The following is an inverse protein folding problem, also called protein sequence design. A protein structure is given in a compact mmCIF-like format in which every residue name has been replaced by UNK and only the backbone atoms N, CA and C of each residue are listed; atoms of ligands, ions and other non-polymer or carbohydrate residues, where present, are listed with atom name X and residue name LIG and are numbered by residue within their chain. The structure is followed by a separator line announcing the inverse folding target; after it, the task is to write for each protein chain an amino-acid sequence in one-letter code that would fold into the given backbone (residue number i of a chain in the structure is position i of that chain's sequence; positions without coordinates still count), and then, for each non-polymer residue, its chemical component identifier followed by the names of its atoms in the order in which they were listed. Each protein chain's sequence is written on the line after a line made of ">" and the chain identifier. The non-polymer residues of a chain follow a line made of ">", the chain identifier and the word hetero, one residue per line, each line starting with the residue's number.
data_IF_336711825505
#
_entry.id   IF_336711825505
#
_cell.length_a   1.000
_cell.length_b   1.000
_cell.length_c   1.000
_cell.angle_alpha   90.00
_cell.angle_beta   90.00
_cell.angle_gamma   90.00
#
_symmetry.space_group_name_H-M   'P 1'
#
loop_
_entity.id
_entity.type
_entity.pdbx_description
1 polymer ?
#
# COMPACT_ATOMS: atom_id res chain seq x y z
N UNK A 1 2.62 22.16 42.08
CA UNK A 1 2.09 20.90 42.28
C UNK A 1 2.85 20.00 41.04
N UNK A 2 3.65 18.91 41.56
CA UNK A 2 4.12 17.95 41.18
C UNK A 2 3.47 16.99 39.98
N UNK A 3 3.70 16.82 39.06
CA UNK A 3 3.73 15.67 37.99
C UNK A 3 4.02 13.96 38.76
N UNK A 4 3.27 13.86 39.23
CA UNK A 4 3.06 12.58 40.01
C UNK A 4 1.95 11.59 39.16
N UNK A 5 1.21 12.03 37.95
CA UNK A 5 0.53 10.83 37.50
C UNK A 5 0.73 10.02 35.88
N UNK A 6 1.73 10.31 35.44
CA UNK A 6 2.38 9.96 34.42
C UNK A 6 2.95 8.30 34.64
N UNK A 7 3.64 8.53 35.82
CA UNK A 7 4.42 7.30 36.32
C UNK A 7 3.56 6.01 36.86
N UNK A 8 2.75 6.24 37.59
CA UNK A 8 1.50 5.66 38.06
C UNK A 8 0.84 5.22 37.16
N UNK A 9 0.71 5.65 36.17
CA UNK A 9 -0.33 4.94 35.27
C UNK A 9 0.33 3.88 34.09
N UNK A 10 1.83 4.39 34.01
CA UNK A 10 2.35 3.60 33.43
C UNK A 10 2.70 2.20 33.98
N UNK A 11 2.60 2.14 35.24
CA UNK A 11 3.00 0.70 35.92
C UNK A 11 1.76 0.45 36.46
N UNK A 12 0.47 1.19 36.45
CA UNK A 12 -0.99 0.39 36.31
C UNK A 12 -1.02 -0.66 35.00
N UNK A 13 -1.33 0.12 33.92
CA UNK A 13 -1.25 -0.77 32.70
C UNK A 13 -0.12 -1.63 32.35
N UNK A 14 0.85 -1.58 32.75
CA UNK A 14 1.78 -2.75 32.83
C UNK A 14 1.03 -3.93 33.53
N UNK A 15 0.91 -3.43 34.77
CA UNK A 15 0.35 -4.52 36.04
C UNK A 15 -1.40 -5.49 35.41
N UNK A 16 -2.03 -4.13 35.20
CA UNK A 16 -3.41 -4.89 34.54
C UNK A 16 -3.06 -5.26 33.50
N UNK A 17 -2.25 -5.60 32.29
CA UNK A 17 -2.20 -6.29 31.18
C UNK A 17 -1.43 -7.33 31.35
N UNK A 18 -0.47 -7.61 32.61
CA UNK A 18 0.32 -8.32 32.64
C UNK A 18 -0.24 -9.29 32.79
N UNK A 19 -1.34 -10.21 33.60
CA UNK A 19 -2.08 -11.01 33.68
C UNK A 19 -2.84 -11.39 32.63
N UNK A 20 -2.79 -11.42 31.47
CA UNK A 20 -3.89 -11.21 30.36
C UNK A 20 -3.32 -12.20 29.48
N UNK A 21 -4.20 -13.78 29.48
CA UNK A 21 -3.94 -14.89 28.08
C UNK A 21 -3.97 -13.97 26.88
N UNK A 22 -3.34 -14.17 25.97
CA UNK A 22 -3.33 -14.55 24.43
C UNK A 22 -4.65 -14.17 23.89
N UNK A 23 -5.44 -15.15 24.05
CA UNK A 23 -7.23 -15.20 24.09
C UNK A 23 -7.71 -13.66 24.38
N UNK A 24 -7.32 -13.36 25.59
CA UNK A 24 -8.11 -12.40 26.05
C UNK A 24 -7.58 -10.63 25.80
N UNK A 25 -6.29 -10.95 25.72
CA UNK A 25 -5.46 -9.85 24.67
C UNK A 25 -5.96 -9.47 23.21
N UNK A 26 -6.34 -10.64 22.39
CA UNK A 26 -7.32 -10.27 21.30
C UNK A 26 -8.77 -10.02 21.45
N UNK A 27 -9.37 -10.25 22.45
CA UNK A 27 -10.52 -9.72 22.73
C UNK A 27 -10.32 -8.70 23.43
N UNK A 28 -9.57 -8.35 24.05
CA UNK A 28 -9.28 -6.91 24.48
C UNK A 28 -9.51 -5.90 23.12
N UNK A 29 -8.19 -5.80 22.63
CA UNK A 29 -7.87 -5.45 20.98
C UNK A 29 -9.24 -5.11 20.62
N UNK A 30 -9.97 -6.18 20.27
CA UNK A 30 -11.08 -6.25 18.89
C UNK A 30 -11.79 -5.22 19.50
N UNK A 31 -12.50 -5.75 21.03
CA UNK A 31 -13.53 -4.68 21.48
C UNK A 31 -13.03 -3.67 22.14
N UNK A 32 -11.99 -2.99 22.32
CA UNK A 32 -11.08 -1.71 22.30
C UNK A 32 -11.31 -0.60 21.04
N UNK A 33 -10.76 -1.64 19.96
CA UNK A 33 -10.91 -1.28 18.41
C UNK A 33 -12.65 -0.65 17.96
N UNK A 34 -13.55 -2.03 18.33
CA UNK A 34 -15.06 -1.80 18.07
C UNK A 34 -15.32 -0.60 18.58
N UNK A 35 -14.84 -0.49 20.57
CA UNK A 35 -15.53 0.72 21.14
C UNK A 35 -14.77 2.09 20.73
N UNK A 36 -13.60 2.17 19.66
CA UNK A 36 -12.79 3.15 19.55
C UNK A 36 -11.70 4.05 20.79
N UNK A 37 -11.52 3.01 21.53
CA UNK A 37 -10.85 3.34 22.86
C UNK A 37 -9.15 3.51 22.23
N UNK A 38 -8.76 4.16 21.96
CA UNK A 38 -7.67 4.54 21.59
C UNK A 38 -6.64 4.03 22.30
N UNK A 39 -6.58 4.69 23.94
CA UNK A 39 -5.25 4.18 24.74
C UNK A 39 -5.51 2.46 24.98
N UNK A 40 -6.41 2.04 24.86
CA UNK A 40 -6.11 0.63 25.47
C UNK A 40 -5.98 -0.10 24.39
N UNK A 41 -6.10 0.17 23.18
CA UNK A 41 -5.61 -0.58 21.66
C UNK A 41 -4.01 -0.29 21.80
N UNK A 42 -3.45 0.77 21.93
CA UNK A 42 -2.51 1.34 22.19
C UNK A 42 -1.87 0.42 23.04
N UNK A 43 -2.32 0.32 24.01
CA UNK A 43 -1.38 -0.20 25.31
C UNK A 43 -1.89 -1.84 24.90
N UNK A 44 -2.57 -2.93 24.36
CA UNK A 44 -2.73 -3.79 24.25
C UNK A 44 -2.03 -4.57 22.50
N UNK A 45 -1.84 -3.48 22.21
CA UNK A 45 -1.22 -3.57 20.88
C UNK A 45 0.35 -3.71 21.53
N UNK A 46 0.58 -2.71 21.82
CA UNK A 46 2.23 -3.05 21.92
C UNK A 46 3.04 -3.66 22.87
N UNK A 47 1.83 -4.71 23.77
CA UNK A 47 2.25 -5.88 24.53
C UNK A 47 2.24 -7.07 23.32
N UNK A 48 1.36 -7.54 22.30
CA UNK A 48 1.37 -8.47 21.61
C UNK A 48 2.66 -7.96 20.60
N UNK A 49 2.58 -6.76 19.97
CA UNK A 49 4.31 -6.51 19.17
C UNK A 49 5.25 -6.57 19.96
N UNK A 50 5.39 -6.44 21.28
CA UNK A 50 6.43 -6.87 21.84
C UNK A 50 6.89 -8.29 21.78
N UNK A 51 5.85 -9.13 21.83
CA UNK A 51 6.30 -10.45 21.57
C UNK A 51 6.46 -11.36 20.16
N UNK A 52 6.20 -10.69 18.99
CA UNK A 52 6.20 -10.94 18.04
C UNK A 52 7.60 -10.16 17.84
N UNK A 53 8.30 -8.96 17.89
CA UNK A 53 9.37 -8.09 17.33
C UNK A 53 10.24 -9.37 17.24
N UNK A 54 10.85 -9.19 15.81
CA UNK A 54 12.16 -10.01 15.62
C UNK A 54 12.11 -11.53 15.07
N UNK A 55 10.26 -11.84 15.36
CA UNK A 55 9.90 -13.23 15.16
C UNK A 55 9.40 -13.52 13.48
N UNK A 56 10.17 -14.47 12.98
CA UNK A 56 8.87 -14.81 11.96
C UNK A 56 7.73 -15.27 11.96
N UNK A 57 7.08 -15.17 10.24
CA UNK A 57 5.47 -15.34 10.70
C UNK A 57 5.43 -16.88 10.98
N UNK A 58 6.15 -17.73 10.50
CA UNK A 58 6.44 -19.30 11.58
C UNK A 58 6.36 -19.38 12.78
N UNK A 59 6.88 -18.57 13.43
CA UNK A 59 7.44 -18.69 15.14
C UNK A 59 6.14 -17.91 15.61
N UNK A 60 5.82 -16.25 14.98
CA UNK A 60 4.46 -15.83 15.46
C UNK A 60 3.18 -16.38 15.45
N UNK A 61 3.27 -17.90 14.33
CA UNK A 61 1.45 -18.45 14.30
C UNK A 61 1.77 -19.61 15.66
N UNK A 62 2.76 -20.07 15.74
CA UNK A 62 3.41 -21.14 17.00
C UNK A 62 3.46 -20.49 18.56
N UNK A 63 3.47 -19.16 18.21
CA UNK A 63 3.39 -18.46 19.57
C UNK A 63 2.11 -18.17 20.00
N UNK A 64 1.06 -18.02 19.17
CA UNK A 64 -0.76 -18.05 19.27
C UNK A 64 -1.09 -18.75 18.74
N UNK A 65 -0.24 -20.34 18.50
CA UNK A 65 -1.28 -21.64 17.98
C UNK A 65 -2.46 -21.39 17.12
N UNK A 66 -1.64 -20.64 16.06
CA UNK A 66 -2.29 -20.50 14.48
C UNK A 66 -1.82 -21.72 13.85
N UNK A 67 -2.91 -22.54 13.39
CA UNK A 67 -2.56 -23.58 12.42
C UNK A 67 -2.74 -23.33 10.87
N UNK A 68 -4.17 -22.74 10.58
CA UNK A 68 -4.77 -22.49 9.06
C UNK A 68 -3.40 -22.01 7.74
N UNK A 69 -2.64 -21.51 8.65
CA UNK A 69 -1.49 -20.52 7.90
C UNK A 69 -0.90 -20.98 7.16
N UNK A 70 -0.29 -22.26 7.59
CA UNK A 70 0.47 -23.65 6.08
C UNK A 70 0.13 -24.65 5.68
N UNK A 71 -1.12 -24.61 5.77
CA UNK A 71 -1.37 -26.06 5.54
C UNK A 71 -1.51 -26.02 3.32
N UNK A 72 -1.62 -24.83 2.99
CA UNK A 72 -1.21 -24.39 1.55
C UNK A 72 -0.32 -24.01 1.23
N UNK A 73 0.45 -24.17 0.56
CA UNK A 73 1.08 -23.33 -0.34
C UNK A 73 0.84 -22.45 -0.91
N UNK A 74 0.32 -21.57 -0.36
CA UNK A 74 -0.72 -20.79 -0.84
C UNK A 74 -0.01 -19.15 -0.63
N UNK A 75 0.65 -18.34 -1.79
CA UNK A 75 1.14 -17.14 -1.59
C UNK A 75 0.16 -16.57 -0.48
N UNK A 76 1.09 -15.17 0.25
CA UNK A 76 0.78 -14.06 1.16
C UNK A 76 -0.64 -13.09 0.32
N UNK A 77 -0.72 -13.73 -1.01
CA UNK A 77 -1.71 -12.98 -2.00
C UNK A 77 -3.38 -13.97 -1.27
N UNK A 78 -3.15 -14.92 -1.52
CA UNK A 78 -4.45 -16.12 -1.35
C UNK A 78 -4.90 -15.94 -0.15
N UNK A 79 -3.97 -15.66 1.46
CA UNK A 79 -4.69 -15.44 2.36
C UNK A 79 -4.87 -13.84 2.80
N UNK A 80 -4.60 -13.38 2.30
CA UNK A 80 -5.38 -11.32 2.13
C UNK A 80 -6.48 -11.92 1.05
N UNK A 81 -6.87 -12.70 0.19
CA UNK A 81 -7.84 -12.96 -0.53
C UNK A 81 -9.05 -13.70 -0.03
N UNK A 82 -8.50 -14.77 0.89
CA UNK A 82 -9.61 -15.55 1.67
C UNK A 82 -9.61 -14.79 2.95
N UNK A 83 -9.43 -13.62 3.52
CA UNK A 83 -9.74 -12.82 4.66
C UNK A 83 -10.74 -11.88 3.89
N UNK A 84 -10.69 -11.41 2.84
CA UNK A 84 -11.82 -10.04 2.37
C UNK A 84 -12.88 -10.93 2.20
N UNK A 85 -13.06 -12.35 1.88
CA UNK A 85 -14.21 -13.13 1.24
C UNK A 85 -15.24 -13.15 2.88
N UNK A 86 -14.41 -13.37 3.69
CA UNK A 86 -14.83 -13.59 5.18
C UNK A 86 -15.10 -12.12 5.98
N UNK A 87 -15.12 -10.63 5.39
CA UNK A 87 -15.34 -9.60 5.73
C UNK A 87 -16.38 -8.62 5.11
N UNK A 88 -16.70 -9.07 3.62
CA UNK A 88 -17.10 -8.72 3.20
C UNK A 88 -18.83 -8.88 3.69
N UNK A 89 -19.19 -8.02 4.59
CA UNK A 89 -21.15 -7.81 4.57
C UNK A 89 -20.84 -6.05 3.74
N UNK A 90 -20.92 -6.76 2.50
CA UNK A 90 -21.68 -5.94 1.25
C UNK A 90 -22.69 -4.95 1.81
N UNK A 91 -22.58 -3.82 2.34
CA UNK A 91 -23.90 -2.65 2.21
C UNK A 91 -24.31 -2.96 0.56
N UNK A 92 -26.03 -2.83 0.64
CA UNK A 92 -26.77 -2.97 -0.78
C UNK A 92 -27.33 -4.08 -1.34
N UNK A 93 -28.22 -4.47 -0.24
CA UNK A 93 -29.61 -5.28 -0.73
C UNK A 93 -29.87 -5.08 0.73
N UNK A 94 -31.35 -3.72 0.13
CA UNK A 94 -32.65 -3.66 0.86
C UNK A 94 -33.21 -5.01 1.08
N UNK A 95 -34.08 -5.34 2.10
CA UNK A 95 -35.31 -6.37 2.37
C UNK A 95 -35.39 -6.48 3.61
N UNK A 96 -36.89 -6.91 4.08
CA UNK A 96 -37.39 -6.44 5.20
C UNK A 96 -37.13 -6.98 6.47
N UNK A 97 -37.14 -5.94 7.68
CA UNK A 97 -37.09 -5.94 9.02
C UNK A 97 -37.68 -7.44 9.06
N UNK A 98 -37.16 -8.46 10.01
CA UNK A 98 -37.85 -9.51 10.80
C UNK A 98 -36.55 -9.61 11.78
N UNK A 99 -36.94 -9.09 13.00
CA UNK A 99 -35.80 -9.33 14.37
C UNK A 99 -35.45 -10.58 14.33
N UNK A 100 -34.17 -10.54 13.83
CA UNK A 100 -32.77 -11.05 14.14
C UNK A 100 -32.17 -10.83 15.15
N UNK A 101 -31.96 -11.74 16.37
CA UNK A 101 -31.07 -11.57 17.45
C UNK A 101 -29.57 -11.26 17.13
N UNK A 102 -29.07 -10.05 17.31
CA UNK A 102 -27.57 -10.04 17.49
C UNK A 102 -26.68 -11.09 17.55
N UNK A 103 -26.72 -12.67 17.19
CA UNK A 103 -25.87 -13.39 17.51
C UNK A 103 -24.26 -12.89 17.27
N UNK A 104 -23.58 -12.11 17.85
CA UNK A 104 -21.93 -12.07 17.56
C UNK A 104 -21.77 -13.49 17.64
N UNK A 105 -21.58 -13.95 16.82
CA UNK A 105 -20.88 -15.71 16.72
C UNK A 105 -19.60 -15.62 17.13
N UNK A 106 -19.26 -16.35 18.04
CA UNK A 106 -17.68 -16.50 18.77
C UNK A 106 -16.89 -16.53 17.87
N UNK A 107 -15.88 -15.63 17.58
CA UNK A 107 -14.58 -16.26 16.70
C UNK A 107 -13.96 -16.99 17.08
N UNK A 108 -13.74 -17.86 16.46
CA UNK A 108 -12.74 -19.35 17.02
C UNK A 108 -11.18 -18.17 17.22
N UNK A 109 -10.42 -18.67 17.90
CA UNK A 109 -9.48 -18.12 18.88
C UNK A 109 -8.39 -18.05 17.76
N UNK A 110 -8.26 -18.58 16.77
CA UNK A 110 -7.52 -18.24 15.45
C UNK A 110 -7.75 -17.09 14.47
N UNK A 111 -9.20 -16.99 14.73
CA UNK A 111 -9.71 -15.74 13.71
C UNK A 111 -9.26 -14.41 14.44
N UNK A 112 -9.68 -14.44 15.83
CA UNK A 112 -9.63 -13.83 16.70
C UNK A 112 -7.83 -13.54 16.49
N UNK A 113 -7.18 -13.77 16.69
CA UNK A 113 -5.64 -14.23 16.47
C UNK A 113 -5.36 -13.08 15.35
N UNK A 114 -5.50 -13.79 14.54
CA UNK A 114 -5.75 -13.00 12.91
C UNK A 114 -6.14 -11.35 12.83
N UNK A 115 -6.95 -11.19 13.38
CA UNK A 115 -7.70 -9.89 13.53
C UNK A 115 -6.45 -9.24 14.16
N UNK A 116 -6.56 -9.54 15.50
CA UNK A 116 -5.95 -8.97 16.82
C UNK A 116 -4.60 -8.35 16.15
N UNK A 117 -3.39 -9.38 15.45
CA UNK A 117 -2.39 -8.94 14.79
C UNK A 117 -2.36 -7.97 13.85
N UNK A 118 -3.78 -8.52 12.99
CA UNK A 118 -4.17 -6.78 11.77
C UNK A 118 -4.00 -5.26 12.71
N UNK A 119 -5.06 -5.34 13.50
CA UNK A 119 -5.15 -4.28 14.17
C UNK A 119 -3.90 -3.66 14.76
N UNK A 120 -2.86 -4.97 15.60
CA UNK A 120 -1.30 -4.57 16.06
C UNK A 120 -0.52 -3.93 15.02
N UNK A 121 -0.53 -4.69 13.42
CA UNK A 121 0.39 -3.99 12.03
C UNK A 121 -0.50 -2.64 11.71
N UNK A 122 -1.85 -2.74 11.88
CA UNK A 122 -1.98 -0.83 11.59
C UNK A 122 -1.36 -0.37 12.46
N UNK A 123 -1.43 -0.33 13.60
CA UNK A 123 -1.22 0.18 14.38
C UNK A 123 -0.02 1.07 14.27
N UNK A 124 1.25 0.36 13.53
CA UNK A 124 1.86 0.51 13.25
C UNK A 124 2.37 1.79 12.29
N UNK A 125 1.56 2.13 11.62
CA UNK A 125 1.38 3.24 10.23
C UNK A 125 0.38 4.11 10.95
N UNK A 126 -0.69 3.91 11.59
CA UNK A 126 -1.53 4.76 12.21
C UNK A 126 -0.51 6.24 12.97
N UNK A 127 -1.20 7.31 12.18
CA UNK A 127 -0.71 8.94 12.83
C UNK A 127 -1.15 9.58 13.02
N UNK A 128 -1.37 10.60 13.82
CA UNK A 128 -1.86 11.89 14.11
C UNK A 128 -1.39 12.80 12.87
N UNK A 129 -2.70 13.28 11.52
CA UNK A 129 -2.14 14.15 10.49
C UNK A 129 -3.02 15.39 10.98
N UNK A 130 -2.07 16.21 11.44
CA UNK A 130 -2.69 17.71 11.70
C UNK A 130 -3.68 18.37 10.66
N UNK A 131 -3.87 18.04 9.45
CA UNK A 131 -4.50 18.81 8.45
C UNK A 131 -5.76 18.16 8.55
N UNK A 132 -5.76 16.88 8.63
CA UNK A 132 -7.70 16.40 9.15
C UNK A 132 -7.67 16.41 10.67
N UNK A 133 -6.58 16.70 11.72
CA UNK A 133 -7.11 16.84 13.19
C UNK A 133 -7.69 15.41 12.92
N UNK A 134 -7.37 14.46 12.56
CA UNK A 134 -7.48 12.77 12.79
C UNK A 134 -6.06 11.90 13.04
N UNK A 135 -6.68 10.42 13.70
CA UNK A 135 -5.45 9.45 13.43
C UNK A 135 -5.99 8.69 12.04
N UNK A 136 -5.12 8.79 11.29
CA UNK A 136 -5.19 8.25 9.82
C UNK A 136 -3.91 7.07 9.64
N UNK A 137 -4.47 6.08 9.26
CA UNK A 137 -3.77 4.97 8.43
C UNK A 137 -2.87 5.47 7.11
N UNK A 138 -1.46 5.86 7.48
CA UNK A 138 -0.80 6.27 6.56
C UNK A 138 -0.03 5.26 5.44
N UNK A 139 -0.89 4.03 5.32
CA UNK A 139 -0.17 3.04 4.68
C UNK A 139 -2.04 2.22 4.47
N UNK A 140 -1.19 1.17 3.02
CA UNK A 140 -2.41 0.59 2.40
C UNK A 140 -3.25 -0.52 3.74
N UNK A 141 -4.34 -1.05 3.49
CA UNK A 141 -4.83 -1.56 4.62
C UNK A 141 -5.99 -2.45 4.57
N UNK A 142 -6.70 -2.59 3.27
CA UNK A 142 -7.94 -3.12 2.77
C UNK A 142 -8.32 -4.62 2.57
N UNK A 143 -7.46 -5.34 3.40
CA UNK A 143 -7.00 -7.03 3.73
C UNK A 143 -6.10 -7.07 5.11
N UNK A 144 -6.08 -8.02 5.98
CA UNK A 144 -5.46 -8.70 7.06
C UNK A 144 -4.11 -8.76 6.91
N UNK A 145 -3.27 -7.72 7.01
CA UNK A 145 -2.06 -7.49 7.14
C UNK A 145 -1.24 -8.28 8.09
N UNK A 146 -1.24 -9.23 9.13
CA UNK A 146 -0.58 -9.30 9.64
C UNK A 146 0.69 -10.31 9.27
N UNK A 147 0.37 -10.98 8.17
CA UNK A 147 1.76 -11.54 7.94
C UNK A 147 2.15 -10.79 5.96
N UNK A 148 1.50 -9.68 5.41
CA UNK A 148 1.46 -9.03 4.66
C UNK A 148 2.89 -8.55 4.69
N UNK A 149 3.97 -8.52 4.11
CA UNK A 149 4.90 -7.40 3.83
C UNK A 149 4.58 -6.25 3.01
N UNK A 150 4.30 -5.01 3.47
CA UNK A 150 3.96 -4.50 3.26
C UNK A 150 5.32 -3.12 1.93
N UNK A 151 6.63 -3.92 2.76
CA UNK A 151 7.44 -3.26 2.19
C UNK A 151 8.01 -4.12 0.36
N UNK A 152 7.09 -5.65 0.23
CA UNK A 152 7.64 -6.18 -1.11
C UNK A 152 7.74 -5.54 -1.62
N UNK A 153 8.61 -5.10 -3.22
CA UNK A 153 8.23 -5.00 -4.57
C UNK A 153 7.62 -6.01 -5.13
N UNK A 154 6.97 -5.67 -5.97
CA UNK A 154 6.20 -6.78 -7.13
C UNK A 154 7.33 -7.24 -7.97
N UNK A 155 6.86 -9.07 -7.80
CA UNK A 155 7.89 -9.58 -8.91
C UNK A 155 7.40 -9.72 -10.20
N UNK A 156 5.92 -8.88 -10.79
CA UNK A 156 5.58 -8.87 -11.73
C UNK A 156 6.65 -7.83 -12.49
N UNK A 157 6.96 -8.04 -13.84
CA UNK A 157 7.45 -7.10 -15.12
C UNK A 157 6.95 -6.69 -15.94
N UNK A 158 7.52 -6.15 -16.96
CA UNK A 158 7.50 -6.17 -18.64
C UNK A 158 7.28 -7.61 -19.10
N UNK A 159 6.15 -7.49 -19.76
CA UNK A 159 5.54 -9.00 -20.33
C UNK A 159 6.70 -9.22 -21.75
N UNK A 160 6.69 -10.27 -22.39
CA UNK A 160 7.11 -10.86 -23.64
C UNK A 160 7.05 -9.56 -24.89
N UNK A 161 8.09 -9.06 -25.68
CA UNK A 161 7.67 -8.96 -26.85
C UNK A 161 6.48 -9.15 -27.78
N UNK A 162 5.22 -8.26 -27.87
CA UNK A 162 4.05 -8.48 -28.69
C UNK A 162 4.16 -9.39 -29.52
N UNK A 163 4.69 -9.77 -30.60
CA UNK A 163 5.36 -10.37 -31.96
C UNK A 163 5.98 -11.95 -31.25
N UNK A 164 6.26 -12.13 -30.12
CA UNK A 164 6.49 -13.52 -29.44
C UNK A 164 5.34 -13.85 -28.99
N UNK A 165 4.32 -12.92 -28.64
CA UNK A 165 3.12 -14.10 -27.83
C UNK A 165 2.37 -15.13 -28.89
N UNK A 166 1.91 -16.07 -28.56
CA UNK A 166 1.32 -17.42 -29.71
C UNK A 166 -0.14 -16.80 -29.45
N UNK A 167 -1.19 -16.82 -30.82
CA UNK A 167 -2.31 -16.10 -30.79
C UNK A 167 -2.95 -16.82 -29.73
N UNK A 168 -2.98 -17.87 -29.05
CA UNK A 168 -4.34 -17.89 -27.72
C UNK A 168 -4.01 -17.37 -27.01
N UNK A 169 -2.33 -16.93 -26.48
CA UNK A 169 -2.07 -16.05 -25.11
C UNK A 169 -2.73 -14.67 -25.42
N UNK A 170 -2.54 -14.08 -26.94
CA UNK A 170 -2.86 -12.77 -27.02
C UNK A 170 -4.33 -12.22 -26.55
N UNK A 171 -5.30 -13.00 -26.53
CA UNK A 171 -6.58 -13.02 -25.81
C UNK A 171 -6.74 -12.65 -24.27
N UNK A 172 -5.52 -13.35 -23.37
CA UNK A 172 -5.38 -13.33 -22.39
C UNK A 172 -4.62 -12.04 -21.53
N UNK A 173 -4.53 -10.92 -23.04
CA UNK A 173 -3.55 -9.50 -22.48
C UNK A 173 -4.42 -8.63 -21.51
N UNK A 174 -4.07 -8.05 -20.58
CA UNK A 174 -4.63 -6.96 -19.94
C UNK A 174 -5.78 -6.12 -20.68
N UNK A 175 -6.46 -6.27 -20.45
CA UNK A 175 -7.46 -5.27 -20.80
C UNK A 175 -7.68 -3.73 -20.75
N UNK A 176 -7.09 -3.10 -19.53
CA UNK A 176 -7.33 -1.80 -19.35
C UNK A 176 -6.17 -1.16 -18.15
N UNK A 177 -5.09 -0.61 -18.53
CA UNK A 177 -4.20 -0.51 -17.19
C UNK A 177 -4.11 1.27 -16.88
N UNK A 178 -3.84 1.75 -16.07
CA UNK A 178 -3.92 3.32 -15.58
C UNK A 178 -2.11 3.71 -15.49
N UNK A 179 -2.04 4.56 -16.54
CA UNK A 179 -0.58 5.56 -16.40
C UNK A 179 -0.67 6.45 -15.72
N UNK A 180 0.23 6.97 -14.66
CA UNK A 180 0.88 7.82 -13.90
C UNK A 180 1.29 9.21 -14.91
N UNK A 181 0.56 9.72 -14.84
CA UNK A 181 0.96 11.08 -15.64
C UNK A 181 1.72 11.83 -15.05
N UNK A 182 1.51 12.42 -13.65
CA UNK A 182 1.95 13.84 -13.00
C UNK A 182 2.22 12.97 -11.28
N UNK A 183 2.82 13.05 -10.55
CA UNK A 183 2.89 13.85 -9.54
C UNK A 183 3.09 14.91 -9.58
N UNK A 184 2.72 15.72 -8.43
CA UNK A 184 2.59 17.11 -8.24
C UNK A 184 2.41 17.52 -7.07
N UNK A 185 2.92 18.41 -6.09
CA UNK A 185 2.85 19.27 -5.30
C UNK A 185 1.95 20.23 -5.73
N UNK A 186 0.84 20.41 -5.51
CA UNK A 186 -0.51 21.25 -5.46
C UNK A 186 0.21 22.91 -4.94
N UNK A 187 -0.34 22.53 -3.28
CA UNK A 187 0.06 23.63 -1.75
C UNK A 187 0.86 22.59 -1.17
N UNK A 188 1.57 23.83 -0.29
CA UNK A 188 2.61 23.72 0.73
C UNK A 188 2.56 24.76 1.46
N UNK A 189 2.17 24.46 2.99
CA UNK A 189 2.02 25.08 3.85
C UNK A 189 3.06 26.16 4.06
N UNK A 190 4.39 25.37 3.78
CA UNK A 190 5.76 25.77 4.09
C UNK A 190 6.31 26.77 2.97
N UNK A 191 5.53 27.10 1.92
CA UNK A 191 5.77 27.75 0.41
C UNK A 191 6.88 27.09 -0.20
N UNK A 192 7.58 27.59 -1.14
CA UNK A 192 8.63 26.97 -1.90
C UNK A 192 9.77 27.83 -1.79
N UNK A 193 11.50 27.13 -2.35
CA UNK A 193 11.05 25.81 -2.74
C UNK A 193 11.34 24.87 -1.77
N UNK A 194 11.29 23.61 -2.06
CA UNK A 194 11.07 22.50 -0.80
C UNK A 194 12.31 21.46 -0.99
N UNK A 195 13.16 21.22 -0.15
CA UNK A 195 13.76 19.88 -0.72
C UNK A 195 12.80 18.81 -0.13
N UNK A 196 12.29 17.52 -0.93
CA UNK A 196 11.20 17.08 -0.83
C UNK A 196 12.27 15.38 -1.01
N UNK A 197 11.84 14.61 -0.29
CA UNK A 197 12.48 13.15 -0.62
C UNK A 197 11.56 12.41 0.56
N UNK A 198 11.75 10.82 -0.13
CA UNK A 198 10.96 9.49 0.83
C UNK A 198 9.75 8.61 -1.00
N UNK A 199 8.89 8.41 -0.52
CA UNK A 199 8.22 7.22 -1.40
C UNK A 199 7.07 7.74 -1.82
N UNK A 200 6.48 7.37 -2.85
CA UNK A 200 5.10 7.68 -3.64
C UNK A 200 5.08 5.77 -4.12
N UNK A 201 4.43 5.28 -3.54
CA UNK A 201 4.10 4.15 -4.20
C UNK A 201 2.79 3.78 -4.97
N UNK A 202 2.70 3.19 -5.75
CA UNK A 202 1.14 2.57 -6.06
C UNK A 202 1.15 0.94 -5.95
N UNK A 203 -0.31 0.44 -5.66
CA UNK A 203 -0.74 -0.99 -5.55
C UNK A 203 -2.24 -1.13 -6.42
N UNK A 204 -2.22 -2.00 -6.98
CA UNK A 204 -3.22 -2.64 -7.79
C UNK A 204 -3.41 -4.06 -7.19
N UNK A 205 -4.68 -4.87 -7.58
CA UNK A 205 -5.13 -6.19 -7.77
C UNK A 205 -4.32 -7.18 -7.94
N UNK A 206 -3.16 -6.90 -8.79
CA UNK A 206 -2.70 -8.05 -9.32
C UNK A 206 -1.36 -8.50 -8.33
N UNK A 207 -0.72 -7.84 -7.28
CA UNK A 207 -0.38 -8.91 -6.13
C UNK A 207 -0.16 -7.53 -4.70
N UNK A 208 -0.94 -6.39 -4.84
CA UNK A 208 -0.63 -5.14 -4.23
C UNK A 208 0.75 -4.90 -3.70
N UNK A 209 1.65 -5.87 -4.22
CA UNK A 209 2.88 -5.11 -3.84
C UNK A 209 2.97 -3.63 -4.26
N UNK A 210 4.71 -3.66 -4.00
CA UNK A 210 5.28 -1.90 -4.10
C UNK A 210 5.38 -2.21 -5.62
N UNK A 211 4.79 -0.58 -6.21
CA UNK A 211 5.05 -0.47 -7.76
C UNK A 211 5.79 0.95 -7.36
N UNK A 212 7.30 1.41 -7.32
CA UNK A 212 7.29 2.86 -6.66
C UNK A 212 7.42 3.81 -7.70
N UNK A 213 6.62 4.78 -7.85
CA UNK A 213 6.48 5.82 -8.48
C UNK A 213 7.28 6.85 -8.18
N UNK A 214 7.96 7.26 -7.24
CA UNK A 214 9.00 8.40 -6.75
C UNK A 214 9.69 7.68 -5.69
N UNK A 215 11.15 7.47 -5.60
CA UNK A 215 11.88 6.81 -4.23
C UNK A 215 13.20 7.75 -4.36
N UNK A 216 13.54 8.69 -3.31
CA UNK A 216 14.39 9.36 -2.88
C UNK A 216 14.83 9.38 -1.36
N UNK A 217 16.28 8.97 -1.48
CA UNK A 217 16.83 9.31 -0.05
C UNK A 217 16.62 10.52 1.00
N UNK A 218 17.35 10.93 1.55
CA UNK A 218 17.60 12.05 2.75
C UNK A 218 18.64 12.98 2.14
N UNK A 219 19.80 12.23 1.35
CA UNK A 219 21.07 12.68 1.32
C UNK A 219 20.73 12.99 -0.14
N UNK A 220 19.75 12.93 -1.16
CA UNK A 220 19.50 12.90 -2.35
C UNK A 220 18.03 13.48 -2.67
N UNK A 221 17.42 14.85 -1.80
CA UNK A 221 15.95 15.30 -2.01
C UNK A 221 16.28 15.58 -3.45
N UNK A 222 14.99 15.78 -3.66
CA UNK A 222 14.63 16.61 -4.87
C UNK A 222 13.92 18.04 -4.48
N UNK A 223 14.77 18.93 -4.89
CA UNK A 223 14.23 20.33 -5.01
C UNK A 223 13.02 20.73 -6.20
N UNK A 224 12.19 21.04 -5.95
CA UNK A 224 10.82 21.79 -5.74
C UNK A 224 10.73 23.06 -5.97
N UNK A 225 10.34 23.70 -6.92
CA UNK A 225 10.16 25.23 -6.77
C UNK A 225 8.78 25.23 -7.52
N UNK A 226 8.31 26.01 -7.33
CA UNK A 226 6.19 26.37 -7.13
C UNK A 226 5.95 26.18 -8.86
N UNK A 227 7.09 27.04 -9.64
CA UNK A 227 6.61 27.08 -11.15
C UNK A 227 6.39 25.14 -11.55
N UNK A 228 7.03 24.05 -11.35
CA UNK A 228 7.57 23.07 -11.91
C UNK A 228 6.24 22.49 -10.55
N UNK A 229 6.41 22.22 -9.44
CA UNK A 229 5.36 21.57 -8.77
C UNK A 229 5.99 19.92 -8.59
N UNK A 230 6.71 19.43 -9.89
CA UNK A 230 6.50 18.08 -10.14
C UNK A 230 7.48 17.61 -9.43
N UNK A 231 6.94 16.10 -8.91
CA UNK A 231 7.98 14.80 -8.43
C UNK A 231 8.64 14.64 -9.76
N UNK A 232 10.06 13.84 -9.60
CA UNK A 232 10.40 13.14 -10.68
C UNK A 232 10.37 11.71 -10.62
N UNK A 233 9.38 10.91 -11.35
CA UNK A 233 8.31 9.79 -11.80
C UNK A 233 9.79 8.63 -12.03
N UNK A 234 9.39 7.95 -11.35
CA UNK A 234 10.55 6.27 -12.00
C UNK A 234 9.82 5.65 -12.96
N UNK A 235 10.76 5.01 -13.61
CA UNK A 235 9.95 4.22 -14.77
C UNK A 235 9.40 3.45 -13.50
N UNK A 236 8.18 2.68 -13.58
CA UNK A 236 7.91 1.52 -12.99
C UNK A 236 7.74 0.63 -13.27
N UNK A 237 8.59 -0.71 -12.35
CA UNK A 237 8.48 -1.95 -13.15
C UNK A 237 7.59 -2.83 -13.77
N UNK A 238 6.40 -2.27 -13.86
CA UNK A 238 5.44 -3.30 -14.17
C UNK A 238 4.20 -1.92 -15.01
N UNK A 239 3.29 -1.91 -15.69
CA UNK A 239 1.76 -1.27 -15.53
C UNK A 239 0.95 -1.10 -14.82
N UNK A 240 0.32 -0.61 -14.30
CA UNK A 240 -0.78 -0.55 -13.36
C UNK A 240 -2.08 -1.30 -13.55
N UNK A 241 -2.62 -2.35 -13.10
CA UNK A 241 -3.73 -2.83 -13.91
C UNK A 241 -5.29 -3.19 -12.70
N UNK A 242 -5.83 -1.97 -12.52
CA UNK A 242 -6.74 -2.27 -11.45
C UNK A 242 -8.34 -2.80 -12.57
N UNK A 243 -8.72 -3.52 -11.53
CA UNK A 243 -10.09 -3.70 -12.04
C UNK A 243 -10.97 -3.02 -11.66
N UNK A 244 -11.38 -2.91 -10.25
CA UNK A 244 -11.96 -1.37 -9.26
C UNK A 244 -10.59 -0.47 -9.02
N UNK A 245 -10.11 -0.70 -7.77
CA UNK A 245 -9.38 0.22 -7.15
C UNK A 245 -7.96 -0.07 -7.13
N UNK A 246 -7.30 1.12 -7.22
CA UNK A 246 -5.77 1.05 -7.15
C UNK A 246 -5.67 2.33 -5.83
N UNK A 247 -4.23 2.08 -5.18
CA UNK A 247 -4.00 2.64 -4.17
C UNK A 247 -2.84 3.60 -4.29
N UNK A 248 -2.54 4.59 -3.94
CA UNK A 248 -0.91 5.49 -4.23
C UNK A 248 -0.92 5.79 -2.38
N UNK A 249 0.21 5.57 -2.04
CA UNK A 249 0.71 5.33 -0.80
C UNK A 249 1.54 6.66 -1.08
N UNK A 250 1.74 7.33 -0.24
CA UNK A 250 2.54 8.60 0.03
C UNK A 250 3.54 8.67 1.35
N UNK A 251 4.40 8.58 1.81
CA UNK A 251 5.55 9.27 2.35
C UNK A 251 6.65 10.24 2.63
N UNK A 252 6.53 11.54 2.00
CA UNK A 252 6.78 12.33 1.63
C UNK A 252 7.57 13.80 3.05
N UNK A 253 8.80 13.70 3.10
CA UNK A 253 9.11 14.55 3.91
C UNK A 253 10.00 15.33 2.93
N UNK A 254 10.16 16.33 4.30
CA UNK A 254 11.30 17.82 3.84
C UNK A 254 12.06 17.73 4.77
N UNK A 255 13.16 18.30 4.05
CA UNK A 255 14.73 19.16 4.81
C UNK A 255 14.45 20.59 4.79
N UNK A 256 14.33 20.55 6.06
CA UNK A 256 14.22 22.49 6.67
C UNK A 256 15.56 22.97 6.38
N UNK A 257 15.75 24.82 6.64
CA UNK A 257 16.89 25.12 6.48
C UNK A 257 17.47 24.99 8.12
N UNK A 258 18.70 23.99 7.92
CA UNK A 258 19.13 23.11 9.63
C UNK A 258 19.31 21.94 9.57
N UNK A 259 18.63 20.95 8.28
CA UNK A 259 18.80 19.96 8.28
C UNK A 259 17.85 18.74 9.08
N UNK A 260 16.97 19.56 9.52
CA UNK A 260 15.30 19.22 10.45
C UNK A 260 14.53 18.22 9.55
N UNK A 261 14.18 17.19 9.46
CA UNK A 261 12.70 16.82 8.79
C UNK A 261 11.66 16.36 9.37
N UNK A 262 10.79 16.81 8.62
CA UNK A 262 9.50 16.98 8.56
C UNK A 262 8.76 15.81 8.00
N UNK A 263 7.59 15.15 8.14
CA UNK A 263 6.21 14.87 7.17
C UNK A 263 6.09 15.63 6.31
N UNK A 264 5.82 15.95 5.10
CA UNK A 264 5.44 16.76 4.56
C UNK A 264 3.71 16.42 4.23
N UNK A 265 3.70 14.78 2.96
CA UNK A 265 2.91 14.43 2.75
C UNK A 265 2.85 13.12 3.33
N UNK A 266 1.95 12.12 4.28
CA UNK A 266 1.75 10.78 4.64
C UNK A 266 0.33 10.55 4.31
N UNK A 267 -0.16 9.72 3.75
CA UNK A 267 -1.07 8.88 3.90
C UNK A 267 -1.52 7.89 2.50
N UNK A 268 -3.17 7.47 2.52
CA UNK A 268 -3.35 6.76 1.13
C UNK A 268 -3.95 7.12 0.51
N UNK A 269 -3.71 7.39 -0.59
CA UNK A 269 -5.11 8.18 -1.87
C UNK A 269 -5.76 6.79 -2.95
N UNK A 270 -7.26 6.19 -2.65
CA UNK A 270 -7.79 5.51 -3.60
C UNK A 270 -7.96 5.98 -5.04
N UNK A 271 -7.88 5.54 -6.01
CA UNK A 271 -7.80 6.08 -7.59
C UNK A 271 -8.95 4.58 -7.62
N UNK A 272 -10.31 5.03 -8.06
CA UNK A 272 -11.64 3.93 -8.06
C UNK A 272 -11.97 4.43 -9.96
N UNK A 273 -11.60 3.41 -10.39
CA UNK A 273 -12.63 3.33 -11.70
C UNK A 273 -13.34 3.97 -12.15
N UNK A 274 -14.94 3.26 -11.15
CA UNK A 274 -16.31 3.80 -11.62
C UNK A 274 -16.32 5.28 -11.36
N UNK A 275 -15.23 5.59 -10.85
CA UNK A 275 -15.26 7.36 -10.78
C UNK A 275 -14.84 7.98 -12.12
N UNK A 276 -14.04 7.31 -13.15
CA UNK A 276 -13.91 7.72 -14.00
C UNK A 276 -14.99 7.96 -14.97
N UNK A 277 -15.17 9.39 -15.37
CA UNK A 277 -16.43 9.34 -16.35
C UNK A 277 -15.90 9.04 -17.96
N UNK A 278 -17.74 8.40 -18.01
CA UNK A 278 -16.84 7.52 -19.62
C UNK A 278 -15.99 8.49 -20.80
N UNK A 279 -16.57 9.52 -20.71
CA UNK A 279 -15.48 10.94 -21.75
C UNK A 279 -14.56 11.20 -20.94
N UNK A 280 -13.68 10.66 -19.74
CA UNK A 280 -12.77 11.43 -19.73
C UNK A 280 -11.64 9.73 -19.71
N UNK A 281 -10.60 9.75 -20.23
CA UNK A 281 -9.45 9.22 -20.00
C UNK A 281 -8.13 9.65 -19.19
N UNK A 282 -8.58 10.98 -18.26
CA UNK A 282 -7.85 11.20 -17.37
C UNK A 282 -8.27 11.49 -16.09
N UNK A 283 -7.69 11.32 -15.31
CA UNK A 283 -8.53 11.80 -13.56
C UNK A 283 -7.45 12.09 -12.29
N UNK A 284 -7.74 12.91 -12.00
CA UNK A 284 -6.69 13.38 -10.64
C UNK A 284 -7.52 13.03 -9.88
N UNK A 285 -6.43 12.84 -8.53
CA UNK A 285 -6.96 12.30 -7.33
C UNK A 285 -5.60 13.18 -6.26
N UNK A 286 -6.26 13.60 -4.79
CA UNK A 286 -4.97 14.37 -4.19
C UNK A 286 -5.10 13.78 -2.60
N UNK A 287 -4.21 13.55 -2.29
CA UNK A 287 -4.05 13.94 -0.65
C UNK A 287 -4.04 15.21 -0.50
N UNK A 288 -4.77 15.48 0.55
CA UNK A 288 -4.62 16.76 1.84
C UNK A 288 -3.96 16.16 2.75
N UNK A 289 -2.73 16.36 3.55
CA UNK A 289 -2.03 15.37 4.31
C UNK A 289 -1.18 16.69 4.82
N UNK A 290 -1.10 16.32 6.11
CA UNK A 290 0.08 17.24 7.06
C UNK A 290 0.58 18.51 5.89
N UNK A 291 1.65 18.78 5.91
CA UNK A 291 2.18 20.05 5.33
C UNK A 291 1.63 20.55 4.03
N UNK A 292 0.46 19.27 2.77
CA UNK A 292 0.32 19.65 1.59
C UNK A 292 -0.66 19.23 1.06
N UNK A 293 -0.72 19.53 0.02
CA UNK A 293 -1.80 19.10 -1.20
C UNK A 293 -0.42 18.61 -2.11
N UNK A 294 -0.81 16.72 -2.50
CA UNK A 294 -0.39 16.24 -3.49
C UNK A 294 -1.20 15.81 -4.70
N UNK A 295 -1.39 16.01 -5.53
CA UNK A 295 -2.34 15.48 -6.80
C UNK A 295 -1.48 14.33 -7.66
N UNK A 296 -2.13 13.25 -7.87
CA UNK A 296 -1.71 12.07 -8.57
C UNK A 296 -2.33 12.37 -9.96
N UNK A 297 -2.12 12.51 -10.89
CA UNK A 297 -3.21 12.15 -12.28
C UNK A 297 -2.31 11.07 -13.54
N UNK A 298 -3.77 10.28 -13.86
CA UNK A 298 -3.71 8.67 -14.06
C UNK A 298 -4.57 9.24 -15.05
N UNK A 299 -3.98 8.41 -16.76
CA UNK A 299 -4.65 8.37 -17.32
C UNK A 299 -5.15 6.33 -17.55
N UNK A 300 -6.38 6.36 -18.06
CA UNK A 300 -6.76 5.20 -18.39
C UNK A 300 -6.61 4.65 -19.65
N UNK A 301 -6.03 3.61 -19.98
CA UNK A 301 -5.60 3.47 -20.60
C UNK A 301 -6.16 1.86 -21.48
N UNK A 302 -7.03 1.87 -22.86
CA UNK A 302 -7.67 0.58 -22.96
C UNK A 302 -6.69 0.20 -23.86
N UNK A 303 -6.49 -1.23 -23.91
CA UNK A 303 -5.56 -2.05 -24.53
C UNK A 303 -4.55 -1.70 -24.52
N UNK A 304 -3.64 -1.40 -23.12
CA UNK A 304 -2.69 -1.07 -23.41
C UNK A 304 -1.18 -2.02 -23.69
N UNK A 305 -0.48 -1.42 -24.28
CA UNK A 305 0.82 -1.52 -24.75
C UNK A 305 2.34 -1.08 -24.10
N UNK A 306 2.79 -1.61 -23.70
CA UNK A 306 4.40 -0.85 -23.16
C UNK A 306 5.15 -0.75 -24.18
N UNK A 307 5.98 0.60 -24.63
CA UNK A 307 7.14 0.87 -25.20
C UNK A 307 8.61 1.22 -25.25
N UNK A 308 9.31 0.29 -25.41
CA UNK A 308 10.67 1.35 -25.10
C UNK A 308 11.33 1.54 -26.28
N UNK A 309 11.81 3.45 -26.09
CA UNK A 309 12.11 3.67 -27.53
C UNK A 309 13.50 4.01 -27.42
N UNK A 310 14.92 3.38 -27.61
CA UNK A 310 15.68 3.70 -27.66
C UNK A 310 16.62 4.63 -28.65
N UNK A 311 16.98 5.82 -28.61
CA UNK A 311 17.35 6.91 -29.29
C UNK A 311 18.69 6.96 -29.10
N UNK A 312 19.61 6.74 -30.77
CA UNK A 312 20.74 7.01 -30.84
C UNK A 312 20.88 8.63 -31.39
N UNK A 313 21.96 8.94 -30.43
CA UNK A 313 21.75 10.38 -30.92
C UNK A 313 23.76 10.06 -31.74
N UNK A 314 23.48 10.46 -32.75
CA UNK A 314 24.49 10.26 -33.88
C UNK A 314 25.69 11.68 -34.16
N UNK A 315 26.89 11.72 -33.86
CA UNK A 315 28.07 12.72 -34.02
C UNK A 315 27.72 13.66 -35.06
N UNK A 316 27.90 14.79 -35.17
CA UNK A 316 27.38 16.02 -36.75
C UNK A 316 28.45 15.86 -37.70
N UNK A 317 27.42 15.46 -38.74
CA UNK A 317 28.20 15.43 -39.82
C UNK A 317 27.34 14.06 -40.74
N UNK A 318 26.65 13.36 -40.13
CA UNK A 318 25.16 12.37 -40.58
C UNK A 318 23.56 12.63 -40.40
N UNK A 319 22.87 12.52 -41.53
CA UNK A 319 21.55 12.74 -41.17
C UNK A 319 21.59 11.35 -40.77
N UNK A 320 20.67 10.81 -39.87
CA UNK A 320 20.01 10.21 -39.36
C UNK A 320 19.88 10.10 -37.98
N UNK A 321 18.41 10.42 -37.39
CA UNK A 321 18.46 9.67 -36.25
C UNK A 321 17.99 8.05 -36.30
N UNK A 322 18.40 7.27 -35.53
CA UNK A 322 17.97 5.93 -35.69
C UNK A 322 17.36 5.76 -34.38
N UNK A 323 16.13 5.71 -34.63
CA UNK A 323 15.17 5.19 -33.25
C UNK A 323 15.13 3.75 -33.45
N UNK A 324 15.41 2.44 -32.46
CA UNK A 324 14.90 1.56 -32.36
C UNK A 324 14.00 1.81 -31.42
N UNK A 325 12.56 0.91 -31.97
CA UNK A 325 11.13 0.64 -31.04
C UNK A 325 11.09 -0.74 -30.31
N UNK A 326 11.06 -0.77 -29.37
CA UNK A 326 10.91 -2.21 -28.36
C UNK A 326 9.08 -2.07 -27.96
N UNK A 327 8.44 -2.83 -28.45
CA UNK A 327 6.84 -3.44 -28.06
C UNK A 327 7.10 -4.31 -27.21
N UNK A 328 6.52 -4.26 -25.67
CA UNK A 328 6.11 -5.32 -24.79
C UNK A 328 4.94 -5.25 -24.31
N UNK A 329 4.53 -6.55 -23.95
CA UNK A 329 2.79 -6.81 -23.15
C UNK A 329 3.00 -6.30 -21.63
N UNK A 330 1.93 -5.59 -21.19
CA UNK A 330 2.25 -4.82 -19.97
C UNK A 330 1.90 -6.18 -18.62
N UNK A 331 3.05 -6.53 -17.77
CA UNK A 331 2.97 -7.22 -17.08
C UNK A 331 2.93 -8.85 -16.75
N UNK A 332 3.78 -9.14 -16.50
CA UNK A 332 4.08 -10.84 -16.52
C UNK A 332 4.79 -11.11 -15.13
N UNK A 333 4.26 -12.49 -14.74
CA UNK A 333 4.95 -12.84 -13.31
C UNK A 333 6.34 -13.58 -13.84
N UNK A 334 7.12 -12.82 -13.11
CA UNK A 334 8.70 -13.34 -13.44
C UNK A 334 9.17 -15.08 -13.05
N UNK A 335 8.01 -16.02 -12.77
CA UNK A 335 8.30 -17.56 -12.84
C UNK A 335 8.63 -18.17 -14.44
N UNK A 336 8.67 -17.54 -15.41
CA UNK A 336 9.32 -17.72 -16.31
C UNK A 336 10.33 -17.73 -16.69
N UNK A 337 11.25 -17.78 -15.68
CA UNK A 337 12.45 -18.08 -15.91
C UNK A 337 13.32 -19.78 -15.02
N UNK A 338 12.82 -20.49 -15.54
CA UNK A 338 13.33 -21.61 -15.31
C UNK A 338 12.50 -22.89 -16.26
N UNK A 339 12.77 -22.71 -17.62
CA UNK A 339 13.04 -23.99 -18.96
C UNK A 339 14.19 -23.17 -19.76
N UNK A 340 14.66 -22.59 -19.79
CA UNK A 340 15.86 -23.00 -20.56
C UNK A 340 16.51 -24.18 -20.44
N UNK A 341 15.59 -25.06 -21.25
CA UNK A 341 16.43 -26.52 -21.30
C UNK A 341 17.17 -25.88 -22.56
N UNK A 342 18.47 -26.46 -23.01
CA UNK A 342 19.18 -25.93 -23.63
C UNK A 342 19.20 -27.18 -24.83
N UNK A 343 19.84 -27.41 -26.35
CA UNK A 343 19.92 -28.55 -27.19
C UNK A 343 19.10 -27.84 -28.01
N UNK A 344 19.33 -28.81 -29.57
CA UNK A 344 20.86 -28.65 -29.73
C UNK A 344 21.00 -27.88 -31.21
#
# INVERSE_FOLDING_TARGET
>A
MHASGSHDLSHWDAEFIAGFSHEALFDLILASEYLQIRGLIDLACRTIASKIKGKSPREICNIFNIKSVFASELDEETIAKRLQDSTTCSSDKELPCSETPCLMQELELEEKALQALDIVRCQEFTGYDPKVNAYTHTRFDIFNLAFFDLDKESDFCRGPRLNMIPSPIRDSVVGSCVNVITLKVKESEVGFPIKVFGTVVARDQVDYRCVYLFRRERDDPQLITLADGKLTLMDPCRGLVPEDRMYFEMNLKIVRDGGEVEDFSKGVIVFNKARLPNDKQTMGVSLNSYLSRVEVRCAYVVHPIEATIEVNILPPGLPRIMSIVWIFTTVVKQQQRLRQEPFP
#
